data_IF_409644592214
#
_entry.id   IF_409644592214
#
_cell.length_a   1.000
_cell.length_b   1.000
_cell.length_c   1.000
_cell.angle_alpha   90.00
_cell.angle_beta   90.00
_cell.angle_gamma   90.00
#
_symmetry.space_group_name_H-M   'P 1'
#
loop_
_entity.id
_entity.type
_entity.pdbx_description
1 polymer ?
#
# COMPACT_ATOMS: atom_id res chain seq x y z
N UNK A 1 -26.28 9.81 6.29
CA UNK A 1 -24.91 9.76 6.51
C UNK A 1 -24.20 10.65 5.67
N UNK A 2 -23.38 11.68 6.15
CA UNK A 2 -22.84 13.05 5.97
C UNK A 2 -21.70 12.36 5.40
N UNK A 3 -21.14 12.16 4.21
CA UNK A 3 -19.77 12.26 3.74
C UNK A 3 -19.27 13.50 3.93
N UNK A 4 -18.15 13.80 4.80
CA UNK A 4 -17.20 14.53 5.07
C UNK A 4 -16.96 14.54 3.45
N UNK A 5 -16.74 15.72 2.51
CA UNK A 5 -16.01 15.34 1.36
C UNK A 5 -14.78 15.90 2.39
N UNK A 6 -13.28 15.60 2.03
CA UNK A 6 -12.11 15.54 2.65
C UNK A 6 -11.92 17.12 1.39
N UNK A 7 -11.94 17.97 1.95
CA UNK A 7 -11.96 18.74 0.35
C UNK A 7 -10.13 19.05 0.12
N UNK A 8 -9.76 18.52 -0.91
CA UNK A 8 -8.57 18.59 -1.73
C UNK A 8 -7.77 17.14 -2.11
N UNK A 9 -8.91 15.96 -1.91
CA UNK A 9 -8.74 15.31 -2.44
C UNK A 9 -9.52 14.39 -4.11
N UNK A 10 -8.69 14.09 -4.97
CA UNK A 10 -9.36 13.01 -6.16
C UNK A 10 -9.47 11.72 -5.78
N UNK A 11 -11.07 11.29 -6.42
CA UNK A 11 -11.11 9.54 -6.12
C UNK A 11 -10.28 9.16 -7.40
N UNK A 12 -9.55 8.27 -7.75
CA UNK A 12 -8.54 7.13 -8.93
C UNK A 12 -9.98 6.04 -8.51
N UNK A 13 -11.14 6.25 -9.42
CA UNK A 13 -11.95 5.40 -9.85
C UNK A 13 -11.27 4.48 -10.76
N UNK A 14 -10.59 3.53 -10.82
CA UNK A 14 -10.34 2.32 -12.36
C UNK A 14 -11.65 1.53 -12.62
N UNK A 15 -12.49 2.25 -13.49
CA UNK A 15 -13.60 0.96 -14.20
C UNK A 15 -12.40 -0.18 -14.61
N UNK A 16 -12.40 -0.79 -13.33
CA UNK A 16 -12.00 -2.13 -13.88
C UNK A 16 -12.91 -2.84 -14.12
N UNK A 17 -13.78 -2.84 -13.66
CA UNK A 17 -15.16 -4.73 -14.17
C UNK A 17 -16.08 -3.70 -13.17
N UNK A 18 -16.47 -3.07 -12.35
CA UNK A 18 -17.32 -2.34 -11.58
C UNK A 18 -17.50 -1.31 -10.84
N UNK A 19 -16.67 -0.46 -11.20
CA UNK A 19 -16.79 1.10 -11.25
C UNK A 19 -15.91 1.08 -9.58
N UNK A 20 -15.00 0.32 -9.31
CA UNK A 20 -14.06 -0.01 -7.88
C UNK A 20 -13.36 0.89 -7.63
N UNK A 21 -13.65 1.76 -6.20
CA UNK A 21 -12.51 2.68 -6.09
C UNK A 21 -11.32 2.21 -5.59
N UNK A 22 -9.98 1.95 -5.94
CA UNK A 22 -8.50 1.59 -6.13
C UNK A 22 -7.48 2.58 -5.39
N UNK A 23 -8.09 4.01 -5.04
CA UNK A 23 -7.25 4.79 -4.32
C UNK A 23 -7.87 6.33 -4.13
N UNK A 24 -7.05 7.04 -4.05
CA UNK A 24 -7.64 8.39 -3.86
C UNK A 24 -6.39 9.18 -3.99
N UNK A 25 -6.27 10.44 -4.62
CA UNK A 25 -5.75 11.53 -5.34
C UNK A 25 -5.92 12.61 -4.36
N UNK A 26 -4.76 13.30 -4.05
CA UNK A 26 -4.47 14.93 -4.55
C UNK A 26 -5.03 15.43 -5.92
N UNK A 27 -5.61 16.85 -6.08
CA UNK A 27 -6.02 17.33 -7.18
C UNK A 27 -4.67 17.39 -8.25
N UNK A 28 -3.91 17.81 -7.48
CA UNK A 28 -2.19 18.35 -8.19
C UNK A 28 -1.71 16.85 -8.79
N UNK A 29 -1.63 15.81 -7.87
CA UNK A 29 -1.45 14.34 -8.60
C UNK A 29 -2.04 13.74 -9.60
N UNK A 30 -3.56 14.02 -9.48
CA UNK A 30 -4.50 13.24 -10.23
C UNK A 30 -3.98 14.21 -11.44
N UNK A 31 -3.94 15.41 -11.58
CA UNK A 31 -3.50 16.28 -13.04
C UNK A 31 -2.21 15.89 -13.55
N UNK A 32 -1.02 15.54 -12.71
CA UNK A 32 0.17 14.51 -13.12
C UNK A 32 0.05 13.34 -13.46
N UNK A 33 -0.43 12.84 -12.97
CA UNK A 33 -0.74 11.16 -13.98
C UNK A 33 -1.43 11.18 -14.56
N UNK A 34 -2.49 11.90 -14.95
CA UNK A 34 -3.23 12.42 -16.26
C UNK A 34 -2.39 12.93 -17.44
N UNK A 35 -1.40 13.22 -17.38
CA UNK A 35 -0.82 14.24 -18.04
C UNK A 35 0.53 13.33 -18.07
N UNK A 36 1.05 12.40 -17.71
CA UNK A 36 2.10 11.41 -17.61
C UNK A 36 1.81 10.77 -18.68
N UNK A 37 1.06 10.10 -18.91
CA UNK A 37 0.94 9.09 -20.20
C UNK A 37 -0.55 9.29 -20.69
N UNK A 38 -0.58 8.05 -21.32
CA UNK A 38 -2.20 7.59 -21.94
C UNK A 38 -3.13 6.34 -21.39
N UNK A 39 -2.14 6.28 -20.03
CA UNK A 39 -3.10 5.06 -19.24
C UNK A 39 -3.90 5.31 -17.99
N UNK A 40 -4.15 6.46 -18.09
CA UNK A 40 -5.37 7.75 -17.08
C UNK A 40 -5.89 8.46 -17.76
N UNK A 41 -6.88 9.10 -17.54
CA UNK A 41 -8.03 9.95 -17.98
C UNK A 41 -8.32 10.36 -16.70
N UNK A 42 -8.96 12.04 -16.59
CA UNK A 42 -9.86 12.50 -16.03
C UNK A 42 -11.14 12.92 -16.57
N UNK A 43 -12.12 12.19 -15.60
CA UNK A 43 -13.80 12.54 -16.00
C UNK A 43 -14.57 11.88 -14.98
N UNK A 44 -15.10 13.62 -15.19
CA UNK A 44 -15.54 14.88 -14.16
C UNK A 44 -15.14 14.48 -12.81
N UNK A 45 -14.11 14.64 -12.55
CA UNK A 45 -13.10 15.42 -11.43
C UNK A 45 -12.90 13.88 -10.47
N UNK A 46 -12.91 12.43 -11.49
CA UNK A 46 -12.74 11.22 -10.60
C UNK A 46 -11.24 10.69 -12.09
N UNK A 47 -10.25 10.29 -11.43
CA UNK A 47 -9.53 9.91 -12.40
C UNK A 47 -9.65 8.12 -12.60
N UNK A 48 -9.90 7.98 -13.77
CA UNK A 48 -9.75 6.66 -14.60
C UNK A 48 -8.97 6.28 -15.21
N UNK A 49 -8.53 5.17 -15.34
CA UNK A 49 -8.00 4.32 -16.52
C UNK A 49 -7.96 4.78 -18.12
N UNK A 50 -7.58 4.47 -18.99
CA UNK A 50 -7.95 4.99 -20.75
C UNK A 50 -9.13 3.85 -20.62
N UNK A 51 -10.09 4.79 -21.68
CA UNK A 51 -11.16 3.20 -21.91
C UNK A 51 -10.26 2.27 -22.88
N UNK A 52 -9.44 2.49 -23.08
CA UNK A 52 -8.41 1.18 -24.20
C UNK A 52 -8.15 0.44 -23.12
N UNK A 53 -7.97 0.54 -21.89
CA UNK A 53 -7.09 -0.45 -20.86
C UNK A 53 -8.58 -1.00 -19.89
N UNK A 54 -9.84 -0.38 -19.85
CA UNK A 54 -10.91 -0.70 -19.51
C UNK A 54 -10.97 -2.59 -19.58
N UNK A 55 -10.84 -2.84 -20.49
CA UNK A 55 -11.31 -4.45 -21.34
C UNK A 55 -9.78 -4.89 -21.44
N UNK A 56 -8.55 -3.89 -20.66
CA UNK A 56 -7.39 -4.94 -20.95
C UNK A 56 -7.09 -5.66 -19.74
N UNK A 57 -6.33 -6.89 -19.57
CA UNK A 57 -5.96 -7.77 -18.71
C UNK A 57 -5.34 -6.83 -17.75
N UNK A 58 -4.76 -7.37 -16.59
CA UNK A 58 -4.01 -6.79 -15.52
C UNK A 58 -2.61 -6.77 -15.56
N UNK A 59 -1.85 -7.79 -16.81
CA UNK A 59 -0.74 -8.00 -17.36
C UNK A 59 -0.88 -6.42 -18.17
N UNK A 60 -0.99 -6.09 -18.84
CA UNK A 60 -1.42 -5.52 -19.95
C UNK A 60 -1.79 -3.61 -19.53
N UNK A 61 -2.64 -3.45 -18.53
CA UNK A 61 -2.94 -2.66 -17.68
C UNK A 61 -1.86 -2.42 -16.59
N UNK A 62 -0.96 -3.06 -16.07
CA UNK A 62 0.40 -2.93 -14.91
C UNK A 62 1.37 -2.24 -16.24
N UNK A 63 1.54 -2.89 -17.42
CA UNK A 63 2.47 -1.87 -18.08
C UNK A 63 2.42 -0.57 -18.45
N UNK A 64 1.38 -0.28 -19.13
CA UNK A 64 0.69 0.74 -19.58
C UNK A 64 0.84 2.07 -18.08
N UNK A 65 0.42 1.12 -16.72
CA UNK A 65 0.61 2.19 -15.71
C UNK A 65 2.25 2.29 -15.66
N UNK A 66 3.08 1.36 -15.86
CA UNK A 66 4.54 1.28 -15.30
C UNK A 66 4.97 2.43 -16.50
N UNK A 67 4.53 2.82 -17.78
CA UNK A 67 5.01 3.83 -18.62
C UNK A 67 4.81 5.22 -18.08
N UNK A 68 3.52 5.35 -16.90
CA UNK A 68 2.77 6.95 -16.78
C UNK A 68 4.15 7.32 -14.98
N UNK A 69 4.14 5.91 -14.28
CA UNK A 69 5.06 6.12 -13.28
C UNK A 69 6.57 6.05 -13.69
N UNK A 70 6.99 5.54 -14.77
CA UNK A 70 8.60 6.24 -15.20
C UNK A 70 8.83 7.43 -15.28
N UNK A 71 7.44 8.14 -16.10
CA UNK A 71 7.78 9.26 -16.23
C UNK A 71 7.77 10.42 -15.23
N UNK A 72 6.82 10.19 -14.59
CA UNK A 72 6.93 10.77 -13.32
C UNK A 72 7.90 10.52 -12.28
N UNK A 73 8.77 9.27 -12.52
CA UNK A 73 9.94 9.29 -11.50
C UNK A 73 10.94 10.16 -12.65
N UNK A 74 11.34 10.38 -13.69
CA UNK A 74 12.11 11.43 -14.64
C UNK A 74 11.68 12.61 -14.48
N UNK A 75 10.61 13.38 -13.92
CA UNK A 75 10.05 14.37 -13.17
C UNK A 75 10.28 14.72 -11.50
N UNK A 76 10.64 13.57 -11.14
CA UNK A 76 10.88 14.06 -9.89
C UNK A 76 9.51 13.84 -8.76
N UNK A 77 8.85 13.54 -9.50
CA UNK A 77 7.32 13.02 -8.65
C UNK A 77 7.40 11.88 -7.45
N UNK A 78 8.02 10.56 -8.36
CA UNK A 78 7.78 9.64 -7.83
C UNK A 78 9.31 9.22 -7.61
N UNK A 79 9.99 8.83 -6.32
CA UNK A 79 10.95 9.30 -5.56
C UNK A 79 11.29 7.85 -4.50
N UNK A 80 12.53 7.58 -4.51
CA UNK A 80 12.92 5.80 -3.62
C UNK A 80 12.44 4.48 -4.14
N UNK A 81 12.42 4.96 -5.88
CA UNK A 81 12.34 3.64 -6.42
C UNK A 81 12.85 2.18 -5.40
N UNK A 82 11.91 1.20 -5.72
CA UNK A 82 12.31 -0.04 -4.58
C UNK A 82 12.25 -1.40 -5.79
N UNK A 83 11.86 -1.17 -7.15
CA UNK A 83 11.97 -2.50 -8.18
C UNK A 83 11.13 -3.54 -7.74
N UNK A 84 9.60 -2.68 -6.80
CA UNK A 84 8.81 -3.61 -6.87
C UNK A 84 7.62 -3.51 -6.71
N UNK A 85 6.73 -4.56 -7.30
CA UNK A 85 5.42 -4.26 -7.85
C UNK A 85 4.82 -4.57 -6.47
N UNK A 86 3.55 -3.42 -6.67
CA UNK A 86 2.75 -3.97 -5.44
C UNK A 86 1.30 -4.12 -6.30
N UNK A 87 0.12 -4.96 -5.85
CA UNK A 87 -0.73 -5.22 -6.26
C UNK A 87 -1.85 -3.70 -6.06
N UNK A 88 -2.73 -3.26 -7.30
CA UNK A 88 -3.46 -2.01 -6.09
C UNK A 88 -4.96 -2.68 -6.53
N UNK A 89 -5.92 -3.00 -5.64
CA UNK A 89 -6.85 -3.76 -4.92
C UNK A 89 -8.27 -2.36 -4.98
N UNK A 90 -9.22 -3.18 -5.21
CA UNK A 90 -10.13 -2.56 -4.41
C UNK A 90 -10.81 -3.00 -2.97
N UNK A 91 -10.35 -4.23 -2.89
CA UNK A 91 -10.60 -4.36 -1.48
C UNK A 91 -9.40 -5.80 -1.41
N UNK A 92 -9.16 -6.19 -0.04
CA UNK A 92 -8.20 -7.05 0.21
C UNK A 92 -8.04 -9.11 0.02
N UNK A 93 -9.47 -8.90 -0.65
CA UNK A 93 -9.43 -10.03 -1.25
C UNK A 93 -10.14 -10.02 -2.82
N UNK A 94 -9.99 -8.85 -3.21
CA UNK A 94 -11.01 -8.55 -4.72
C UNK A 94 -9.12 -8.83 -5.93
N UNK A 95 -9.21 -9.21 -7.11
CA UNK A 95 -8.31 -8.95 -7.83
C UNK A 95 -7.34 -7.92 -8.25
N UNK A 96 -6.32 -7.71 -8.05
CA UNK A 96 -5.53 -6.56 -8.60
C UNK A 96 -6.12 -6.03 -9.96
N UNK A 97 -6.43 -4.59 -9.72
CA UNK A 97 -6.80 -3.75 -10.92
C UNK A 97 -5.70 -3.72 -11.85
N UNK A 98 -3.71 -3.44 -11.62
CA UNK A 98 -2.77 -3.43 -12.01
C UNK A 98 -1.50 -3.46 -10.77
N UNK A 99 -0.58 -3.75 -11.01
CA UNK A 99 0.47 -3.29 -10.05
C UNK A 99 1.22 -2.32 -10.53
N UNK A 100 1.73 -1.81 -9.82
CA UNK A 100 2.52 -0.44 -9.68
C UNK A 100 3.67 -0.63 -8.55
N UNK A 101 5.14 0.30 -9.00
CA UNK A 101 6.05 0.23 -8.53
C UNK A 101 5.77 0.95 -6.87
N UNK A 102 6.05 0.39 -6.19
CA UNK A 102 6.18 0.06 -4.35
C UNK A 102 6.36 2.00 -4.10
N UNK A 103 7.49 2.68 -4.84
CA UNK A 103 7.60 4.22 -4.59
C UNK A 103 6.30 4.87 -4.98
N UNK A 104 5.56 4.45 -5.95
CA UNK A 104 4.34 5.40 -6.31
C UNK A 104 3.06 4.91 -5.66
N UNK A 105 3.04 4.01 -4.46
CA UNK A 105 1.65 2.83 -4.01
C UNK A 105 1.02 4.41 -3.69
N UNK A 106 1.89 4.91 -2.27
CA UNK A 106 1.34 6.19 -1.52
C UNK A 106 0.30 7.50 -2.09
N UNK A 107 1.39 7.71 -3.33
CA UNK A 107 1.56 8.44 -4.62
C UNK A 107 -0.54 8.61 -5.12
N UNK A 108 -0.56 7.07 -5.40
CA UNK A 108 -1.47 7.20 -5.95
C UNK A 108 -3.09 6.64 -5.22
N UNK A 109 -2.72 6.80 -3.52
CA UNK A 109 -3.58 6.80 -2.37
C UNK A 109 -4.08 5.43 -2.05
N UNK A 110 -3.61 4.18 -3.06
CA UNK A 110 -3.70 2.98 -3.00
C UNK A 110 -3.91 2.47 -1.87
N UNK A 111 -4.81 1.53 -1.30
CA UNK A 111 -5.02 0.47 -0.40
C UNK A 111 -3.76 -0.18 0.11
N UNK A 112 -3.20 0.07 1.03
CA UNK A 112 -2.43 -0.89 1.60
C UNK A 112 -2.81 -2.03 2.57
N UNK A 113 -2.15 -3.28 2.75
CA UNK A 113 -2.04 -4.11 3.52
C UNK A 113 -0.72 -4.74 4.27
N UNK A 114 -1.00 -4.68 5.39
CA UNK A 114 0.04 -4.97 5.98
C UNK A 114 0.12 -6.08 7.30
N UNK A 115 1.30 -6.75 7.52
CA UNK A 115 0.90 -7.56 9.24
C UNK A 115 1.74 -6.84 9.80
N UNK A 116 1.84 -6.44 11.15
CA UNK A 116 1.97 -5.99 12.22
C UNK A 116 2.21 -7.27 13.55
N UNK A 117 3.51 -7.14 13.88
CA UNK A 117 3.48 -8.88 15.07
C UNK A 117 4.33 -7.82 16.26
N UNK A 118 3.33 -7.83 17.54
CA UNK A 118 4.00 -7.66 18.84
C UNK A 118 4.11 -8.79 19.59
N UNK A 119 4.99 -8.64 20.33
CA UNK A 119 5.41 -9.73 20.91
C UNK A 119 5.18 -9.72 22.37
N UNK A 120 5.48 -10.41 23.23
CA UNK A 120 4.59 -10.69 24.87
C UNK A 120 5.33 -11.42 25.45
N UNK A 121 5.19 -11.08 27.30
CA UNK A 121 5.32 -12.25 28.12
C UNK A 121 4.52 -11.65 29.55
N UNK A 122 4.35 -12.70 30.23
CA UNK A 122 3.98 -12.17 31.52
C UNK A 122 5.26 -12.58 32.77
N UNK A 123 5.05 -11.47 33.32
CA UNK A 123 6.24 -11.83 34.70
C UNK A 123 4.62 -11.33 35.82
N UNK A 124 5.13 -12.92 36.22
CA UNK A 124 3.51 -12.65 37.06
C UNK A 124 2.66 -12.71 36.71
N UNK A 125 1.47 -12.04 37.13
CA UNK A 125 -0.07 -11.51 36.34
C UNK A 125 0.30 -10.06 35.52
N UNK A 126 1.51 -9.38 35.46
CA UNK A 126 2.10 -8.37 34.51
C UNK A 126 2.27 -8.12 33.13
N UNK A 127 1.31 -7.93 32.06
CA UNK A 127 1.64 -8.18 30.89
C UNK A 127 2.71 -7.28 29.99
N UNK A 128 4.05 -7.85 29.74
CA UNK A 128 4.67 -7.01 29.29
C UNK A 128 5.03 -7.14 27.76
N UNK A 129 5.10 -5.86 26.63
CA UNK A 129 4.76 -6.17 25.61
C UNK A 129 6.62 -5.47 25.15
N UNK A 130 7.00 -6.29 24.40
CA UNK A 130 8.10 -5.91 23.72
C UNK A 130 8.19 -4.56 22.51
N UNK A 131 8.95 -3.89 22.53
CA UNK A 131 8.66 -2.65 21.65
C UNK A 131 9.94 -2.81 21.24
N UNK A 132 9.97 -2.52 19.85
CA UNK A 132 11.58 -2.34 19.23
C UNK A 132 11.46 -0.51 18.99
N UNK A 133 12.79 -0.30 18.45
CA UNK A 133 12.80 0.90 18.12
C UNK A 133 13.69 1.04 16.44
N UNK A 134 12.70 1.59 16.04
CA UNK A 134 13.19 1.81 14.44
C UNK A 134 15.11 2.51 14.16
N UNK A 135 15.96 1.58 13.30
CA UNK A 135 17.28 2.17 13.07
C UNK A 135 16.98 3.91 12.55
N UNK A 136 18.33 4.63 13.19
CA UNK A 136 17.84 5.98 12.41
C UNK A 136 18.45 6.06 11.54
N UNK A 137 18.59 5.23 10.28
CA UNK A 137 18.73 4.83 9.03
C UNK A 137 17.68 4.66 8.36
N UNK A 138 16.59 4.65 8.68
CA UNK A 138 15.58 4.19 8.51
C UNK A 138 14.75 5.13 7.64
N UNK A 139 13.76 5.43 6.37
CA UNK A 139 13.54 6.53 5.31
C UNK A 139 12.33 7.51 6.11
N UNK A 140 11.67 6.39 6.70
CA UNK A 140 10.73 7.05 7.72
C UNK A 140 10.81 6.71 9.16
N UNK A 141 10.27 7.08 9.58
CA UNK A 141 10.27 7.61 11.34
C UNK A 141 11.24 7.17 11.59
N UNK A 142 12.36 7.63 11.84
CA UNK A 142 13.91 6.70 11.89
C UNK A 142 13.60 7.30 13.63
N UNK A 143 14.31 6.30 14.32
CA UNK A 143 14.12 6.75 16.32
C UNK A 143 12.96 6.23 16.93
N UNK A 144 11.88 6.29 16.38
CA UNK A 144 10.28 5.90 16.82
C UNK A 144 9.93 4.50 17.48
N UNK A 145 9.37 4.57 18.02
CA UNK A 145 9.21 3.00 18.84
C UNK A 145 8.45 2.37 17.31
N UNK A 146 8.60 1.28 17.54
CA UNK A 146 8.06 -0.06 16.55
C UNK A 146 7.33 -1.44 16.50
N UNK A 147 7.00 -1.66 16.27
CA UNK A 147 6.52 -3.30 16.18
C UNK A 147 7.82 -4.33 16.27
N UNK A 148 7.65 -5.21 17.12
CA UNK A 148 8.06 -6.62 16.90
C UNK A 148 8.53 -6.99 15.34
N UNK A 149 7.85 -6.91 14.65
CA UNK A 149 8.55 -7.07 12.78
C UNK A 149 6.73 -6.56 12.40
N UNK A 150 7.01 -5.97 11.38
CA UNK A 150 5.81 -5.45 10.22
C UNK A 150 6.21 -5.75 8.98
N UNK A 151 5.85 -5.93 8.26
CA UNK A 151 5.50 -5.77 7.03
C UNK A 151 4.40 -5.53 5.78
N UNK A 152 4.62 -5.04 4.74
CA UNK A 152 3.47 -4.80 3.91
C UNK A 152 3.31 -6.15 2.95
N UNK A 153 2.45 -6.49 2.52
CA UNK A 153 1.57 -7.83 2.08
C UNK A 153 1.47 -7.37 0.71
N UNK A 154 2.80 -7.85 -0.21
CA UNK A 154 3.19 -8.18 -1.68
C UNK A 154 1.91 -8.49 -2.12
N UNK A 155 1.54 -9.80 -2.27
CA UNK A 155 0.21 -10.71 -2.54
C UNK A 155 -0.94 -10.05 -1.82
N UNK A 156 -1.92 -9.57 -1.98
CA UNK A 156 -3.25 -9.28 -2.06
C UNK A 156 -4.03 -10.80 -1.87
N UNK A 157 -4.82 -11.03 -0.76
CA UNK A 157 -5.81 -11.92 -0.88
C UNK A 157 -5.00 -13.58 0.06
N UNK A 158 -3.59 -13.42 -0.02
CA UNK A 158 -3.14 -14.13 0.33
C UNK A 158 -3.13 -14.51 1.76
N UNK A 159 -1.87 -15.47 2.62
CA UNK A 159 -1.78 -15.82 3.65
C UNK A 159 -1.22 -14.76 4.72
N UNK A 160 -2.18 -13.81 5.52
CA UNK A 160 -1.19 -13.42 6.02
C UNK A 160 0.00 -13.94 7.17
N UNK A 161 -0.25 -14.85 7.57
CA UNK A 161 0.22 -15.85 8.45
C UNK A 161 1.54 -16.03 7.90
N UNK A 162 1.91 -16.26 6.13
CA UNK A 162 3.26 -16.47 5.58
C UNK A 162 4.21 -15.44 5.90
N UNK A 163 3.57 -14.19 5.48
CA UNK A 163 4.35 -12.79 5.78
C UNK A 163 4.63 -12.56 7.22
N UNK A 164 4.12 -13.05 7.83
CA UNK A 164 4.13 -13.11 10.09
C UNK A 164 5.67 -13.44 9.92
N UNK A 165 5.54 -14.70 9.00
CA UNK A 165 7.07 -15.50 9.63
C UNK A 165 7.98 -15.18 8.65
N UNK A 166 7.74 -14.67 7.71
CA UNK A 166 9.33 -14.35 6.94
C UNK A 166 9.39 -13.23 7.70
N UNK A 167 8.84 -11.98 7.91
CA UNK A 167 9.18 -10.86 8.83
C UNK A 167 9.62 -11.07 9.50
N UNK A 168 8.97 -12.22 10.96
CA UNK A 168 9.38 -12.16 12.12
C UNK A 168 10.79 -12.78 12.00
N UNK A 169 11.28 -13.81 11.00
CA UNK A 169 12.39 -14.32 10.57
C UNK A 169 13.38 -13.20 10.30
N UNK A 170 12.93 -12.19 8.93
CA UNK A 170 13.83 -11.61 8.92
C UNK A 170 14.22 -10.14 9.21
N UNK A 171 13.35 -9.39 10.47
CA UNK A 171 13.55 -8.43 11.20
C UNK A 171 13.76 -8.73 12.77
N UNK A 172 13.39 -10.13 13.15
CA UNK A 172 13.57 -10.18 14.40
C UNK A 172 14.37 -11.64 14.73
N UNK A 173 14.78 -12.16 13.81
CA UNK A 173 15.32 -13.56 13.81
C UNK A 173 14.49 -14.65 14.66
N UNK A 174 12.83 -14.70 14.90
CA UNK A 174 12.30 -15.47 15.42
C UNK A 174 12.54 -16.57 14.66
N UNK A 175 12.67 -17.82 15.50
CA UNK A 175 12.36 -18.88 14.36
C UNK A 175 11.09 -19.29 14.08
N UNK A 176 11.00 -20.36 13.52
CA UNK A 176 9.46 -20.54 13.03
C UNK A 176 8.32 -21.33 13.80
N UNK A 177 9.13 -21.77 14.53
CA UNK A 177 8.49 -22.99 15.54
C UNK A 177 7.73 -21.89 16.28
N UNK A 178 8.68 -20.90 16.64
CA UNK A 178 8.14 -19.63 17.64
C UNK A 178 6.95 -18.99 16.67
N UNK A 179 7.07 -18.54 16.02
CA UNK A 179 6.60 -17.49 14.88
C UNK A 179 5.19 -18.13 14.47
N UNK A 180 5.15 -19.43 14.31
CA UNK A 180 3.92 -20.36 14.10
C UNK A 180 3.03 -19.97 15.21
N UNK A 181 3.27 -20.14 16.47
CA UNK A 181 2.39 -19.51 17.25
C UNK A 181 1.43 -18.28 17.74
N UNK A 182 1.83 -17.46 16.91
CA UNK A 182 1.63 -16.09 16.43
C UNK A 182 0.30 -16.39 16.12
N UNK A 183 -0.71 -15.28 16.82
CA UNK A 183 -2.15 -15.53 16.73
C UNK A 183 -2.86 -14.04 16.30
N UNK A 184 -3.88 -14.23 15.18
CA UNK A 184 -4.69 -12.96 14.83
C UNK A 184 -5.19 -12.22 16.27
N UNK A 185 -4.88 -11.15 16.30
CA UNK A 185 -5.63 -10.26 17.50
C UNK A 185 -6.47 -8.96 17.25
N UNK A 186 -5.92 -8.72 15.91
CA UNK A 186 -7.83 -7.38 15.26
C UNK A 186 -6.71 -6.87 14.44
N UNK A 187 -7.50 -5.89 14.19
CA UNK A 187 -7.49 -5.74 12.54
C UNK A 187 -7.65 -3.72 12.82
N UNK A 188 -6.35 -2.58 11.85
CA UNK A 188 -6.30 -1.55 12.43
C UNK A 188 -6.70 -1.32 10.71
N UNK A 189 -7.31 -0.01 10.99
CA UNK A 189 -7.44 0.53 9.69
C UNK A 189 -7.51 2.07 9.93
N UNK A 190 -6.45 2.97 9.31
CA UNK A 190 -6.32 4.18 9.42
C UNK A 190 -5.79 4.90 8.05
N UNK A 191 -6.44 6.16 8.02
CA UNK A 191 -6.13 7.20 6.38
C UNK A 191 -5.10 8.35 6.63
N UNK A 192 -4.35 8.34 6.41
CA UNK A 192 -3.19 9.44 6.13
C UNK A 192 -2.63 9.93 4.98
N UNK A 193 -2.12 11.22 5.27
CA UNK A 193 -1.53 12.36 3.97
C UNK A 193 -0.46 11.44 3.84
N UNK A 194 0.57 10.78 2.68
CA UNK A 194 1.77 10.57 2.66
C UNK A 194 2.71 11.90 2.52
N UNK A 195 3.33 12.57 3.45
CA UNK A 195 4.61 13.11 3.73
C UNK A 195 3.81 14.18 4.76
N UNK A 196 3.14 14.17 5.66
CA UNK A 196 2.66 14.49 6.59
C UNK A 196 2.91 13.94 8.22
#
# INVERSE_FOLDING_TARGET
STRRQLDGYCLICAQVVDDQKVGELRPELAKAVADAGTAFRIDAGVVRLDAALEAADEPARTEAVATCIDRLAKDGVVTGWRDELLPVVASYSAAPAFRVERAAYPLLGAKGYGVHVNGYTFDGDELRVWVATRAKTKATYPGMLDHVAAGQLADVGGRPGEQVLAELAEEAGVPDALGKRAAPASVVSYKGVAGE
#
